data_IF_971057994902
#
_entry.id   IF_971057994902
#
_cell.length_a   1.000
_cell.length_b   1.000
_cell.length_c   1.000
_cell.angle_alpha   90.00
_cell.angle_beta   90.00
_cell.angle_gamma   90.00
#
_symmetry.space_group_name_H-M   'P 1'
#
loop_
_entity.id
_entity.type
_entity.pdbx_description
1 polymer ?
#
# COMPACT_ATOMS: atom_id res chain seq x y z
N UNK A 1 -13.42 -2.68 -11.22
CA UNK A 1 -12.23 -2.93 -10.41
C UNK A 1 -10.89 -2.73 -11.04
N UNK A 2 -10.37 -1.59 -10.55
CA UNK A 2 -8.88 -1.35 -11.45
C UNK A 2 -7.75 -2.15 -10.79
N UNK A 3 -7.52 -3.51 -11.78
CA UNK A 3 -6.64 -4.16 -10.93
C UNK A 3 -4.80 -3.24 -10.95
N UNK A 4 -4.24 -3.35 -9.88
CA UNK A 4 -3.02 -2.51 -9.57
C UNK A 4 -1.80 -3.93 -9.98
N UNK A 5 -1.18 -2.94 -10.98
CA UNK A 5 0.46 -4.17 -11.02
C UNK A 5 1.50 -3.69 -10.24
N UNK A 6 2.79 -4.62 -10.54
CA UNK A 6 3.64 -4.35 -9.99
C UNK A 6 4.15 -2.98 -10.78
N UNK A 7 4.93 -2.24 -9.72
CA UNK A 7 5.67 -0.80 -10.32
C UNK A 7 4.48 0.32 -10.48
N UNK A 8 3.13 0.08 -10.62
CA UNK A 8 1.94 0.87 -10.13
C UNK A 8 2.62 2.07 -8.69
N UNK A 9 1.95 3.63 -9.05
CA UNK A 9 1.80 4.32 -7.92
C UNK A 9 0.58 4.16 -7.79
N UNK A 10 0.13 3.44 -6.23
CA UNK A 10 -0.88 3.36 -5.54
C UNK A 10 -0.66 4.21 -4.18
N UNK A 11 -2.18 5.17 -3.62
CA UNK A 11 -2.57 5.56 -2.59
C UNK A 11 -3.28 3.92 -1.57
N UNK A 12 -2.42 4.24 -0.60
CA UNK A 12 -3.33 2.80 0.42
C UNK A 12 -3.71 3.46 1.80
N UNK A 13 -5.23 3.19 1.89
CA UNK A 13 -5.52 4.19 3.26
C UNK A 13 -5.97 2.68 4.49
N UNK A 14 -5.68 3.11 5.04
CA UNK A 14 -5.77 1.98 6.47
C UNK A 14 -5.99 2.37 7.90
N UNK A 15 -6.39 1.75 8.98
CA UNK A 15 -6.35 2.47 10.32
C UNK A 15 -5.34 1.83 10.98
N UNK A 16 -4.38 2.81 12.02
CA UNK A 16 -4.12 2.62 12.84
C UNK A 16 -4.10 3.47 13.71
N UNK A 17 -4.07 2.35 14.86
CA UNK A 17 -4.65 3.48 16.44
C UNK A 17 -5.96 4.22 16.79
N UNK A 18 -7.15 3.93 16.14
CA UNK A 18 -8.50 4.40 15.51
C UNK A 18 -8.06 5.50 14.85
N UNK A 19 -6.94 6.31 14.11
CA UNK A 19 -6.57 6.89 13.10
C UNK A 19 -6.50 6.27 11.68
N UNK A 20 -7.13 6.67 10.69
CA UNK A 20 -6.86 7.20 9.60
C UNK A 20 -5.57 7.24 9.06
N UNK A 21 -4.94 6.34 8.13
CA UNK A 21 -3.35 6.81 7.94
C UNK A 21 -3.65 6.80 5.74
N UNK A 22 -3.05 7.30 5.31
CA UNK A 22 -2.36 7.28 4.07
C UNK A 22 -1.52 7.43 3.96
N UNK A 23 -0.55 5.86 3.07
CA UNK A 23 0.95 4.99 2.24
C UNK A 23 0.66 5.39 0.94
N UNK A 24 0.83 6.32 0.47
CA UNK A 24 1.39 6.63 -1.05
C UNK A 24 2.81 5.59 -1.66
N UNK A 25 2.63 5.24 -2.42
CA UNK A 25 4.27 4.60 -3.00
C UNK A 25 3.65 3.29 -3.89
N UNK A 26 5.20 3.52 -4.68
CA UNK A 26 4.85 1.80 -5.54
C UNK A 26 4.91 0.58 -5.21
N UNK A 27 4.44 0.02 -5.95
CA UNK A 27 4.18 -1.52 -5.22
C UNK A 27 5.61 -2.19 -5.97
N UNK A 28 5.98 -2.90 -5.30
CA UNK A 28 7.30 -3.89 -5.71
C UNK A 28 6.91 -4.77 -6.10
N UNK A 29 6.18 -5.65 -5.29
CA UNK A 29 6.11 -7.45 -5.14
C UNK A 29 4.16 -7.47 -4.61
N UNK A 30 3.64 -8.28 -5.56
CA UNK A 30 2.42 -8.90 -5.22
C UNK A 30 2.30 -9.98 -5.00
N UNK A 31 1.34 -10.71 -4.47
CA UNK A 31 1.21 -12.11 -3.94
C UNK A 31 -0.15 -12.38 -3.83
N UNK A 32 -1.00 -13.37 -4.18
CA UNK A 32 -2.44 -14.00 -4.01
C UNK A 32 -2.84 -12.77 -2.89
N UNK A 33 -2.62 -12.89 -1.76
CA UNK A 33 -3.45 -11.90 -0.71
C UNK A 33 -2.58 -10.48 -0.29
N UNK A 34 -1.41 -10.58 -0.22
CA UNK A 34 -0.51 -9.81 0.25
C UNK A 34 0.26 -8.43 -0.95
N UNK A 35 0.51 -7.65 -0.87
CA UNK A 35 1.43 -7.02 -1.48
C UNK A 35 2.32 -5.71 -0.58
N UNK A 36 3.85 -5.43 -1.51
CA UNK A 36 4.53 -4.54 -0.52
C UNK A 36 4.90 -3.28 -1.65
N UNK A 37 4.59 -2.02 -0.74
CA UNK A 37 4.56 -0.61 -1.20
C UNK A 37 6.09 -0.22 -0.46
N UNK A 38 6.78 0.32 -1.67
CA UNK A 38 7.98 1.16 -1.05
C UNK A 38 7.93 2.43 -1.17
N UNK A 39 8.16 2.99 -0.30
CA UNK A 39 8.03 4.59 -0.91
C UNK A 39 9.32 5.24 0.07
N UNK A 40 10.32 5.73 -1.43
CA UNK A 40 11.26 6.73 -0.95
C UNK A 40 10.86 8.03 -0.20
N UNK A 41 12.03 8.20 0.95
CA UNK A 41 11.07 9.37 1.72
C UNK A 41 13.43 10.28 1.80
N UNK A 42 13.72 11.25 1.27
CA UNK A 42 14.96 11.39 0.84
C UNK A 42 15.61 9.98 0.96
N UNK A 43 16.67 9.77 1.84
CA UNK A 43 17.69 8.82 1.38
C UNK A 43 17.29 7.53 1.68
N UNK A 44 16.28 7.70 2.41
CA UNK A 44 15.63 6.35 3.38
C UNK A 44 14.70 5.46 2.55
N UNK A 45 14.65 4.29 2.45
CA UNK A 45 13.69 3.23 1.49
C UNK A 45 12.72 2.64 2.53
N UNK A 46 11.22 2.68 2.39
CA UNK A 46 10.73 2.49 3.05
C UNK A 46 9.97 1.54 3.09
N UNK A 47 9.98 0.28 3.27
CA UNK A 47 9.29 -0.91 2.57
C UNK A 47 8.12 -1.18 3.87
N UNK A 48 6.90 -1.27 3.24
CA UNK A 48 5.57 -1.76 3.83
C UNK A 48 4.75 -2.97 3.11
N UNK A 49 4.31 -3.68 4.09
CA UNK A 49 3.35 -4.96 3.35
C UNK A 49 1.98 -4.62 4.09
N UNK A 50 0.90 -4.75 3.03
CA UNK A 50 -0.31 -4.88 3.47
C UNK A 50 -0.72 -5.92 2.81
N UNK A 51 -2.05 -6.40 3.51
CA UNK A 51 -2.66 -7.55 3.34
C UNK A 51 -4.44 -6.81 3.08
N UNK A 52 -4.69 -7.57 1.94
CA UNK A 52 -6.07 -6.61 1.34
C UNK A 52 -7.06 -7.24 2.20
N UNK A 53 -6.97 -8.68 2.95
CA UNK A 53 -8.21 -9.03 3.85
C UNK A 53 -8.04 -8.58 5.24
N UNK A 54 -7.38 -7.52 5.42
CA UNK A 54 -6.87 -6.87 6.78
C UNK A 54 -8.30 -5.73 7.15
N UNK A 55 -9.05 -6.56 7.86
CA UNK A 55 -9.90 -5.64 8.94
C UNK A 55 -9.59 -3.95 8.45
N UNK A 56 -8.27 -3.77 9.15
CA UNK A 56 -7.80 -1.95 8.87
C UNK A 56 -7.42 -1.87 7.49
N UNK A 57 -7.56 -2.78 6.74
CA UNK A 57 -7.61 -2.13 5.25
C UNK A 57 -8.84 -1.80 4.88
N UNK A 58 -8.94 -0.40 4.48
CA UNK A 58 -9.89 0.52 4.18
C UNK A 58 -9.57 0.72 2.66
N UNK A 59 -9.05 1.14 1.94
CA UNK A 59 -8.80 1.09 0.41
C UNK A 59 -7.80 1.51 -0.30
N UNK A 60 -7.66 1.00 -1.22
CA UNK A 60 -6.58 0.73 -2.49
C UNK A 60 -6.83 1.78 -3.83
N UNK A 61 -6.41 2.85 -4.16
CA UNK A 61 -6.67 3.90 -5.37
C UNK A 61 -5.70 3.36 -6.16
N UNK A 62 -5.34 3.34 -7.65
CA UNK A 62 -3.86 3.79 -8.52
C UNK A 62 -3.87 5.31 -8.61
N UNK A 63 -2.77 5.66 -8.81
CA UNK A 63 -2.42 7.25 -8.90
C UNK A 63 -1.83 7.77 -10.35
#
# INVERSE_FOLDING_TARGET
MEFFKKNDNIIVTYLLNKKINVYIGKVKKIKKITFKVIKKNQEVIIKKNFFIKNPNFISLKKK
#
